data_IF_146077341054
#
_entry.id   IF_146077341054
#
_cell.length_a   1.000
_cell.length_b   1.000
_cell.length_c   1.000
_cell.angle_alpha   90.00
_cell.angle_beta   90.00
_cell.angle_gamma   90.00
#
_symmetry.space_group_name_H-M   'P 1'
#
loop_
_entity.id
_entity.type
_entity.pdbx_description
1 polymer ?
#
# COMPACT_ATOMS: atom_id res chain seq x y z
N UNK A 1 42.67 2.28 -7.02
CA UNK A 1 43.58 1.80 -5.84
C UNK A 1 43.01 2.97 -4.54
N UNK A 2 41.94 2.39 -3.67
CA UNK A 2 42.26 2.86 -2.46
C UNK A 2 40.50 1.87 -1.93
N UNK A 3 41.25 1.49 -0.84
CA UNK A 3 40.64 0.00 -0.12
C UNK A 3 39.75 1.04 1.23
N UNK A 4 38.63 0.37 0.75
CA UNK A 4 37.36 0.90 2.06
C UNK A 4 37.22 -0.72 2.85
N UNK A 5 37.87 -0.21 4.28
CA UNK A 5 37.37 -1.38 4.91
C UNK A 5 36.15 -1.95 5.77
N UNK A 6 35.78 -2.92 5.52
CA UNK A 6 34.50 -3.70 6.18
C UNK A 6 35.04 -4.02 7.52
N UNK A 7 34.18 -3.24 8.78
CA UNK A 7 33.76 -3.85 9.93
C UNK A 7 32.64 -4.29 10.27
N UNK A 8 32.92 -5.21 10.48
CA UNK A 8 31.62 -6.59 10.78
C UNK A 8 31.61 -6.47 12.14
N UNK A 9 30.55 -5.92 12.94
CA UNK A 9 30.33 -6.19 14.21
C UNK A 9 29.52 -7.74 14.65
N UNK A 10 30.08 -8.48 14.81
CA UNK A 10 29.24 -10.12 15.34
C UNK A 10 29.19 -9.60 16.37
N UNK A 11 27.92 -9.44 17.09
CA UNK A 11 27.47 -10.11 18.53
C UNK A 11 27.16 -11.36 18.72
N UNK A 12 28.08 -12.19 19.02
CA UNK A 12 27.08 -13.79 19.59
C UNK A 12 26.78 -13.68 21.26
N UNK A 13 25.62 -13.99 21.43
CA UNK A 13 24.50 -13.79 22.59
C UNK A 13 24.53 -15.35 22.92
N UNK A 14 25.34 -15.94 23.76
CA UNK A 14 25.37 -17.52 24.25
C UNK A 14 24.58 -17.93 25.73
N UNK A 15 23.39 -18.48 26.17
CA UNK A 15 23.61 -19.31 26.79
C UNK A 15 21.83 -19.96 27.19
N UNK A 16 21.22 -20.82 27.28
CA UNK A 16 21.06 -22.03 27.72
C UNK A 16 20.36 -21.51 29.01
N UNK A 17 19.22 -21.88 29.63
CA UNK A 17 18.80 -22.76 30.46
C UNK A 17 17.59 -23.69 30.62
N UNK A 18 17.94 -24.85 30.52
CA UNK A 18 16.40 -25.95 30.56
C UNK A 18 16.38 -25.93 31.89
N UNK A 19 14.86 -26.36 31.76
CA UNK A 19 14.14 -26.96 32.85
C UNK A 19 13.07 -28.32 32.63
N UNK A 20 13.56 -29.17 33.12
CA UNK A 20 12.57 -30.46 32.52
C UNK A 20 12.14 -31.11 33.75
N UNK A 21 10.51 -31.21 34.17
CA UNK A 21 10.17 -32.21 35.31
C UNK A 21 8.74 -32.21 34.59
N UNK A 22 7.89 -33.39 35.11
CA UNK A 22 7.90 -34.61 34.06
C UNK A 22 6.21 -35.01 33.58
N UNK A 23 5.82 -36.04 32.93
CA UNK A 23 4.81 -35.65 32.37
C UNK A 23 3.08 -36.38 33.26
N UNK A 24 1.86 -35.74 33.27
CA UNK A 24 0.88 -36.38 33.86
C UNK A 24 0.18 -36.54 32.97
N UNK A 25 -0.39 -38.01 32.62
CA UNK A 25 -1.20 -38.37 32.11
C UNK A 25 -2.66 -38.92 33.05
N UNK A 26 -3.62 -38.78 32.61
CA UNK A 26 -4.96 -38.97 32.57
C UNK A 26 -5.69 -38.58 31.76
N UNK A 27 -6.60 -39.84 31.28
CA UNK A 27 -7.81 -39.81 29.95
C UNK A 27 -8.83 -39.95 30.87
N UNK A 28 -9.90 -38.93 29.85
CA UNK A 28 -11.36 -39.40 29.58
C UNK A 28 -12.00 -38.14 29.01
N UNK A 29 -12.61 -38.36 27.97
CA UNK A 29 -12.99 -37.70 26.72
C UNK A 29 -14.29 -36.65 27.02
N UNK A 30 -14.56 -35.28 26.56
CA UNK A 30 -15.82 -34.84 26.22
C UNK A 30 -15.49 -34.06 25.20
N UNK A 31 -16.27 -34.04 23.86
CA UNK A 31 -16.20 -33.41 22.91
C UNK A 31 -17.33 -31.81 23.11
N UNK A 32 -16.53 -31.31 22.83
CA UNK A 32 -16.70 -29.71 22.25
C UNK A 32 -16.01 -28.94 21.97
N UNK A 33 -15.23 -28.78 20.60
CA UNK A 33 -14.44 -28.06 19.36
C UNK A 33 -15.64 -26.95 19.27
N UNK A 34 -15.18 -25.47 20.13
CA UNK A 34 -14.90 -24.42 19.26
C UNK A 34 -14.18 -23.80 20.54
N UNK A 35 -12.89 -22.90 19.26
CA UNK A 35 -11.89 -22.49 20.36
C UNK A 35 -11.98 -21.26 21.15
N UNK A 36 -11.46 -21.35 22.25
CA UNK A 36 -10.63 -20.43 22.92
C UNK A 36 -10.52 -18.79 22.69
N UNK A 37 -11.58 -18.22 23.10
CA UNK A 37 -10.83 -16.71 23.54
C UNK A 37 -9.49 -16.73 24.18
N UNK A 38 -9.05 -15.93 22.78
CA UNK A 38 -7.27 -15.80 22.84
C UNK A 38 -7.04 -14.65 23.18
N UNK A 39 -6.89 -14.73 24.67
CA UNK A 39 -6.69 -13.53 25.41
C UNK A 39 -4.46 -13.42 25.18
N UNK A 40 -4.42 -12.15 24.52
CA UNK A 40 -3.34 -11.77 24.15
C UNK A 40 -1.67 -12.80 23.98
N UNK A 41 -2.06 -13.05 22.61
CA UNK A 41 -0.60 -13.93 21.89
C UNK A 41 0.08 -13.21 21.05
N UNK A 42 0.98 -13.62 20.40
CA UNK A 42 1.51 -13.51 19.25
C UNK A 42 0.71 -13.36 18.13
N UNK A 43 0.85 -12.98 16.86
CA UNK A 43 0.26 -12.55 15.67
C UNK A 43 0.50 -13.95 14.97
N UNK A 44 -0.53 -14.79 14.53
CA UNK A 44 -0.57 -16.23 14.47
C UNK A 44 -1.93 -16.86 13.43
N UNK A 45 -1.91 -17.48 12.66
CA UNK A 45 -2.67 -18.53 12.06
C UNK A 45 -3.25 -17.32 10.46
N UNK A 46 -4.26 -17.70 9.95
CA UNK A 46 -4.99 -17.08 8.70
C UNK A 46 -5.15 -15.91 9.27
N UNK A 47 -4.96 -14.91 7.89
CA UNK A 47 -5.48 -13.34 7.94
C UNK A 47 -6.09 -13.00 6.68
N UNK A 48 -7.38 -13.13 6.57
CA UNK A 48 -7.76 -12.46 5.44
C UNK A 48 -8.05 -11.27 5.09
N UNK A 49 -6.93 -10.89 4.09
CA UNK A 49 -7.04 -9.37 3.87
C UNK A 49 -8.03 -9.04 1.95
N UNK A 50 -9.03 -8.06 2.48
CA UNK A 50 -9.62 -7.42 1.01
C UNK A 50 -9.06 -6.39 0.62
N UNK A 51 -8.63 -6.02 -0.49
CA UNK A 51 -8.19 -4.42 -1.03
C UNK A 51 -8.30 -4.45 -2.40
N UNK A 52 -8.23 -3.20 -2.31
CA UNK A 52 -8.35 -2.79 -4.05
C UNK A 52 -7.14 -3.07 -4.72
N UNK A 53 -6.83 -3.03 -5.69
CA UNK A 53 -6.08 -3.62 -7.02
C UNK A 53 -4.88 -2.84 -7.27
N UNK A 54 -5.19 -1.57 -6.55
CA UNK A 54 -4.12 -0.75 -6.77
C UNK A 54 -3.13 -0.83 -5.52
N UNK A 55 -3.43 -1.43 -4.78
CA UNK A 55 -2.36 -1.82 -3.41
C UNK A 55 -1.74 -2.89 -3.64
N UNK A 56 -2.09 -3.62 -4.32
CA UNK A 56 -1.07 -5.21 -4.62
C UNK A 56 0.49 -4.78 -4.71
N UNK A 57 0.61 -3.64 -5.44
CA UNK A 57 2.55 -3.84 -5.38
C UNK A 57 3.37 -3.80 -3.89
N UNK A 58 1.90 -2.78 -2.94
CA UNK A 58 2.68 -2.95 -2.13
C UNK A 58 2.68 -3.67 -1.25
N UNK A 59 1.03 -4.44 -1.24
CA UNK A 59 0.68 -5.98 -0.11
C UNK A 59 1.62 -6.76 -0.44
N UNK A 60 2.44 -7.24 -1.64
CA UNK A 60 2.73 -8.17 -2.51
C UNK A 60 4.40 -7.98 -1.25
N UNK A 61 4.72 -7.03 -0.98
CA UNK A 61 5.97 -6.92 0.33
C UNK A 61 5.93 -6.67 1.54
N UNK A 62 4.54 -5.99 2.13
CA UNK A 62 4.59 -6.34 3.18
C UNK A 62 3.88 -6.92 4.04
N UNK A 63 2.93 -8.53 2.86
CA UNK A 63 2.56 -9.46 3.61
C UNK A 63 3.93 -10.41 3.73
N UNK A 64 4.73 -10.55 2.95
CA UNK A 64 5.75 -11.13 2.60
C UNK A 64 6.88 -10.92 4.46
N UNK A 65 6.97 -9.24 4.15
CA UNK A 65 7.38 -9.00 5.93
C UNK A 65 6.74 -9.18 6.88
N UNK A 66 5.59 -9.14 6.74
CA UNK A 66 4.84 -9.55 7.87
C UNK A 66 5.12 -10.72 8.47
N UNK A 67 4.63 -12.16 7.73
CA UNK A 67 5.13 -13.32 8.00
C UNK A 67 6.39 -13.85 8.00
N UNK A 68 7.43 -13.21 7.61
CA UNK A 68 8.71 -13.28 8.26
C UNK A 68 8.69 -12.83 9.85
N UNK A 69 8.32 -11.76 10.14
CA UNK A 69 8.36 -11.57 11.58
C UNK A 69 7.24 -12.48 11.94
N UNK A 70 6.64 -13.06 11.57
CA UNK A 70 5.70 -13.70 12.98
C UNK A 70 5.30 -15.35 11.71
N UNK A 71 6.22 -16.32 11.50
CA UNK A 71 6.05 -17.53 10.86
C UNK A 71 5.10 -17.91 10.88
N UNK A 72 3.83 -18.02 12.15
CA UNK A 72 2.67 -19.28 12.24
C UNK A 72 1.97 -18.19 11.71
N UNK A 73 1.99 -17.44 10.82
CA UNK A 73 1.06 -16.33 9.99
C UNK A 73 0.55 -17.09 8.72
N UNK A 74 -0.48 -16.96 7.46
CA UNK A 74 -0.65 -17.08 6.28
C UNK A 74 -1.51 -15.80 5.85
N UNK A 75 -0.95 -15.23 5.09
CA UNK A 75 -1.66 -13.69 4.89
C UNK A 75 -2.28 -14.00 3.45
N UNK A 76 -3.79 -13.93 3.51
CA UNK A 76 -4.36 -14.83 2.40
C UNK A 76 -5.53 -12.71 1.65
N UNK A 77 -4.39 -12.03 0.57
CA UNK A 77 -5.24 -11.11 0.00
C UNK A 77 -6.05 -11.04 -1.36
N UNK A 78 -7.40 -10.82 -0.97
CA UNK A 78 -7.92 -11.06 -2.22
C UNK A 78 -8.45 -8.87 -2.69
N UNK A 79 -8.71 -9.53 -3.98
CA UNK A 79 -8.54 -8.14 -4.34
C UNK A 79 -10.21 -7.61 -5.36
N UNK A 80 -10.62 -6.93 -4.92
CA UNK A 80 -11.75 -6.78 -5.64
C UNK A 80 -13.02 -6.62 -4.12
N UNK A 81 -14.16 -6.29 -5.22
CA UNK A 81 -15.20 -6.05 -3.84
C UNK A 81 -16.13 -7.68 -3.42
N UNK A 82 -16.49 -7.71 -2.21
CA UNK A 82 -17.54 -8.63 -2.07
C UNK A 82 -16.36 -9.71 -1.09
N UNK A 83 -17.42 -10.15 0.09
CA UNK A 83 -16.79 -11.76 0.83
C UNK A 83 -16.67 -11.41 2.12
N UNK A 84 -15.98 -12.14 2.93
CA UNK A 84 -15.96 -11.96 4.31
C UNK A 84 -14.21 -11.81 4.63
N UNK A 85 -13.89 -11.19 5.18
CA UNK A 85 -12.22 -10.72 5.43
C UNK A 85 -11.76 -9.90 6.87
N UNK A 86 -10.58 -10.13 7.28
CA UNK A 86 -10.47 -9.80 8.86
C UNK A 86 -10.07 -8.23 8.64
N UNK A 87 -9.48 -7.74 7.43
CA UNK A 87 -8.92 -6.61 7.50
C UNK A 87 -9.29 -6.36 5.76
N UNK A 88 -9.86 -5.11 5.53
CA UNK A 88 -10.74 -4.08 4.27
C UNK A 88 -9.79 -2.94 3.78
N UNK A 89 -8.73 -3.01 2.92
CA UNK A 89 -8.42 -1.99 2.32
C UNK A 89 -8.86 -1.47 1.48
N UNK A 90 -9.49 -0.17 1.53
CA UNK A 90 -10.55 0.53 0.52
C UNK A 90 -10.15 1.73 0.30
N UNK A 91 -10.35 2.43 -0.86
CA UNK A 91 -10.90 3.57 -1.10
C UNK A 91 -12.00 3.81 -1.08
N UNK A 92 -12.79 3.12 -0.90
CA UNK A 92 -14.46 3.42 -0.84
C UNK A 92 -14.91 4.54 0.09
N UNK A 93 -15.19 5.73 -0.22
CA UNK A 93 -15.74 6.71 0.77
C UNK A 93 -16.55 6.59 1.83
N UNK A 94 -17.30 5.29 1.84
CA UNK A 94 -18.18 4.70 2.83
C UNK A 94 -17.60 4.44 4.21
N UNK A 95 -16.09 4.06 3.17
CA UNK A 95 -15.04 3.37 4.74
C UNK A 95 -14.06 4.23 5.24
N UNK A 96 -14.73 5.43 4.95
CA UNK A 96 -13.53 6.84 5.41
C UNK A 96 -13.70 7.02 6.73
N UNK A 97 -12.43 6.62 7.68
CA UNK A 97 -12.27 7.02 8.57
C UNK A 97 -11.02 7.91 8.70
N UNK A 98 -10.89 9.73 8.81
CA UNK A 98 -9.53 10.10 8.73
C UNK A 98 -8.55 9.25 9.36
N UNK A 99 -8.76 8.65 10.68
CA UNK A 99 -7.41 7.72 11.71
C UNK A 99 -7.18 6.70 11.06
N UNK A 100 -8.51 6.28 10.39
CA UNK A 100 -7.73 4.97 9.59
C UNK A 100 -7.56 4.73 8.15
N UNK A 101 -7.00 6.16 7.76
CA UNK A 101 -6.22 6.11 6.71
C UNK A 101 -4.59 5.70 6.66
N UNK A 102 -4.19 4.55 5.63
CA UNK A 102 -3.01 4.05 5.62
C UNK A 102 -2.19 4.77 4.46
N UNK A 103 -2.91 5.26 3.21
CA UNK A 103 -2.26 5.48 2.36
C UNK A 103 -2.79 6.63 1.88
N UNK A 104 -2.40 7.71 1.05
CA UNK A 104 -2.94 8.76 -0.08
C UNK A 104 -2.32 8.17 -1.37
N UNK A 105 -2.77 8.28 -2.57
CA UNK A 105 -2.46 8.20 -3.95
C UNK A 105 -2.99 9.73 -4.51
N UNK A 106 -2.37 10.47 -4.79
CA UNK A 106 -2.12 12.32 -5.09
C UNK A 106 -2.20 12.33 -7.10
N UNK A 107 -3.16 13.01 -7.22
CA UNK A 107 -3.04 13.17 -8.67
C UNK A 107 -1.57 13.97 -8.90
N UNK A 108 -1.12 13.90 -9.96
CA UNK A 108 0.07 14.47 -10.49
C UNK A 108 0.64 15.20 -11.64
N UNK A 109 1.18 15.61 -12.18
CA UNK A 109 1.38 16.47 -13.37
C UNK A 109 2.54 15.34 -14.09
N UNK A 110 2.63 14.71 -14.99
CA UNK A 110 3.60 14.21 -15.36
C UNK A 110 4.31 14.75 -16.75
N UNK A 111 5.59 14.59 -17.05
CA UNK A 111 5.73 15.63 -18.35
C UNK A 111 6.83 14.54 -18.54
N UNK A 112 7.10 14.43 -19.96
CA UNK A 112 8.81 13.72 -20.36
C UNK A 112 9.80 14.73 -19.68
N UNK A 113 10.87 14.32 -19.63
CA UNK A 113 12.12 15.44 -19.09
C UNK A 113 12.47 16.33 -20.07
N UNK A 114 12.77 16.00 -21.01
CA UNK A 114 12.80 17.25 -22.17
C UNK A 114 11.84 17.93 -22.46
N UNK A 115 10.64 17.98 -21.95
CA UNK A 115 9.38 19.00 -21.86
C UNK A 115 9.62 20.11 -21.03
N UNK A 116 10.10 21.43 -21.48
CA UNK A 116 10.68 22.46 -20.65
C UNK A 116 9.48 23.57 -19.92
N UNK A 117 8.44 23.54 -20.46
CA UNK A 117 7.50 24.62 -19.99
C UNK A 117 6.02 24.28 -19.07
N UNK A 118 6.15 23.36 -18.62
CA UNK A 118 4.55 22.83 -18.08
C UNK A 118 5.42 22.47 -16.61
N UNK A 119 5.13 23.27 -15.63
CA UNK A 119 5.67 23.12 -13.95
C UNK A 119 4.62 23.95 -13.15
N UNK A 120 3.31 23.71 -13.61
CA UNK A 120 2.30 23.70 -12.36
C UNK A 120 1.15 23.87 -13.07
N UNK A 121 -0.28 23.87 -12.64
CA UNK A 121 -1.35 23.59 -12.85
C UNK A 121 -1.87 24.88 -13.47
N UNK A 122 -1.37 25.65 -13.42
CA UNK A 122 -1.50 27.10 -14.12
C UNK A 122 -1.19 26.51 -15.43
N UNK A 123 0.11 26.46 -15.96
CA UNK A 123 0.52 25.91 -17.71
C UNK A 123 -0.33 24.94 -18.32
N UNK A 124 -1.29 24.15 -17.77
CA UNK A 124 -1.99 23.41 -18.52
C UNK A 124 -3.34 23.98 -19.14
N UNK A 125 -3.64 25.43 -18.82
CA UNK A 125 -4.21 26.09 -19.99
C UNK A 125 -3.76 26.95 -20.35
N UNK A 126 -2.34 27.01 -21.01
CA UNK A 126 -1.86 27.65 -22.00
C UNK A 126 -2.26 27.73 -23.21
N UNK A 127 -2.28 28.36 -24.36
CA UNK A 127 -2.97 27.65 -25.62
C UNK A 127 -1.95 27.09 -25.88
N UNK A 128 -2.11 25.93 -26.66
CA UNK A 128 -0.83 25.23 -27.47
C UNK A 128 -0.98 23.56 -26.40
N UNK A 129 -1.21 23.86 -25.20
CA UNK A 129 -0.49 22.58 -24.25
C UNK A 129 -1.64 21.34 -24.41
N UNK A 130 -1.08 20.32 -25.09
CA UNK A 130 -2.17 18.92 -24.80
C UNK A 130 -1.85 18.29 -23.75
N UNK A 131 -3.51 18.55 -23.17
CA UNK A 131 -3.21 17.69 -21.46
C UNK A 131 -3.88 16.22 -21.92
N UNK A 132 -3.26 15.20 -21.52
CA UNK A 132 -4.14 14.13 -21.05
C UNK A 132 -4.73 13.90 -20.21
N UNK A 133 -5.69 13.85 -19.57
CA UNK A 133 -6.00 13.42 -18.34
C UNK A 133 -6.90 12.11 -18.31
N UNK A 134 -6.11 11.35 -17.28
CA UNK A 134 -6.93 10.44 -16.50
C UNK A 134 -8.41 10.85 -15.93
N UNK A 135 -8.93 9.52 -16.03
CA UNK A 135 -10.69 9.64 -15.61
C UNK A 135 -10.59 9.75 -14.21
N UNK A 136 -9.90 10.22 -13.00
CA UNK A 136 -9.93 10.92 -11.71
C UNK A 136 -9.83 11.67 -12.06
N UNK A 137 -8.93 12.44 -13.27
CA UNK A 137 -8.52 13.99 -13.05
C UNK A 137 -9.86 14.92 -13.57
N UNK A 138 -11.06 13.98 -14.14
CA UNK A 138 -11.44 15.18 -14.42
C UNK A 138 -12.66 16.08 -14.13
N UNK A 139 -12.69 17.00 -14.52
CA UNK A 139 -13.26 18.41 -13.69
C UNK A 139 -12.32 18.75 -12.93
N UNK A 140 -11.11 18.47 -12.58
CA UNK A 140 -9.96 19.12 -11.94
C UNK A 140 -9.32 19.88 -12.96
N UNK A 141 -8.81 19.67 -14.33
CA UNK A 141 -8.20 20.39 -15.37
C UNK A 141 -8.60 19.99 -16.40
N UNK A 142 -8.03 21.20 -17.27
CA UNK A 142 -8.28 21.27 -18.64
C UNK A 142 -7.97 19.84 -19.12
N UNK A 143 -8.56 19.40 -20.58
CA UNK A 143 -8.23 17.89 -20.86
C UNK A 143 -8.14 18.01 -22.71
N UNK A 144 -7.56 18.16 -23.36
CA UNK A 144 -7.65 18.16 -24.43
C UNK A 144 -7.90 16.23 -25.29
N UNK A 145 -7.32 15.27 -24.26
CA UNK A 145 -7.44 13.88 -24.26
C UNK A 145 -7.70 13.32 -22.98
N UNK A 146 -8.94 12.04 -22.78
CA UNK A 146 -9.56 11.79 -22.18
C UNK A 146 -9.61 10.71 -22.26
N UNK A 147 -8.94 9.86 -21.02
CA UNK A 147 -8.43 8.22 -20.82
C UNK A 147 -8.35 7.30 -19.57
N UNK A 148 -8.09 6.57 -19.36
CA UNK A 148 -7.69 6.02 -18.10
C UNK A 148 -6.08 6.56 -17.72
N UNK A 149 -6.10 6.18 -16.21
CA UNK A 149 -4.43 6.46 -15.79
C UNK A 149 -3.49 6.20 -16.95
N UNK A 150 -3.34 4.58 -17.12
CA UNK A 150 -2.29 4.11 -18.08
C UNK A 150 -2.50 4.94 -19.59
N UNK A 151 -3.68 5.16 -19.91
CA UNK A 151 -3.76 5.43 -21.59
C UNK A 151 -3.12 7.12 -21.50
N UNK A 152 -3.12 7.76 -20.24
CA UNK A 152 -2.56 8.98 -20.46
C UNK A 152 -1.28 9.22 -20.48
N UNK A 153 -0.37 8.31 -19.26
CA UNK A 153 0.99 8.22 -19.42
C UNK A 153 1.50 7.89 -20.92
N UNK A 154 0.57 6.67 -21.64
CA UNK A 154 1.22 6.08 -22.83
C UNK A 154 1.31 7.22 -23.51
N UNK A 155 -0.17 8.21 -23.62
CA UNK A 155 -0.03 9.61 -24.47
C UNK A 155 1.18 10.53 -24.36
N UNK A 156 2.01 10.75 -23.42
CA UNK A 156 3.09 11.41 -23.13
C UNK A 156 4.27 10.58 -23.61
N UNK A 157 4.34 9.64 -23.15
CA UNK A 157 5.07 8.73 -23.46
C UNK A 157 5.38 8.47 -25.27
N UNK A 158 4.57 8.51 -25.79
CA UNK A 158 4.06 8.41 -27.47
C UNK A 158 4.25 9.83 -27.81
N UNK A 159 4.33 10.82 -27.14
CA UNK A 159 4.63 12.66 -27.86
C UNK A 159 2.78 12.79 -28.15
N UNK A 160 1.91 11.97 -27.81
CA UNK A 160 0.52 12.32 -28.36
C UNK A 160 -0.50 13.16 -27.53
N UNK A 161 0.47 14.04 -26.13
CA UNK A 161 -0.05 14.56 -25.40
C UNK A 161 1.22 15.23 -24.78
N UNK A 162 1.33 15.99 -24.30
CA UNK A 162 2.70 17.26 -23.96
C UNK A 162 2.90 16.83 -21.86
N UNK A 163 1.73 16.35 -21.78
CA UNK A 163 1.47 16.47 -20.29
C UNK A 163 0.39 15.25 -19.99
N UNK A 164 0.21 14.66 -18.79
CA UNK A 164 -0.90 13.25 -18.25
C UNK A 164 -0.44 14.09 -16.63
N UNK A 165 -2.06 14.89 -16.74
CA UNK A 165 -2.90 14.61 -15.05
C UNK A 165 -3.58 12.88 -14.34
N UNK A 166 -3.19 12.28 -14.13
CA UNK A 166 -2.79 10.80 -13.45
C UNK A 166 -2.68 10.90 -12.07
N UNK A 167 -2.93 9.35 -11.49
CA UNK A 167 -2.38 9.22 -10.28
C UNK A 167 -1.35 8.70 -10.32
N UNK A 168 -0.32 9.06 -8.79
CA UNK A 168 1.13 8.72 -8.87
C UNK A 168 1.65 7.56 -9.39
N UNK A 169 0.70 6.65 -8.75
CA UNK A 169 0.79 4.96 -8.87
C UNK A 169 1.18 4.92 -10.52
N UNK A 170 0.11 5.55 -11.16
CA UNK A 170 0.00 5.00 -12.80
C UNK A 170 1.49 5.48 -13.72
N UNK A 171 2.15 6.62 -12.95
CA UNK A 171 3.53 6.92 -13.53
C UNK A 171 4.33 6.39 -12.76
N UNK A 172 4.54 5.77 -11.61
CA UNK A 172 5.52 4.64 -11.22
C UNK A 172 5.09 3.10 -12.18
N UNK A 173 4.41 2.76 -12.17
CA UNK A 173 3.89 1.66 -13.08
C UNK A 173 4.15 1.56 -14.45
N UNK A 174 4.19 2.41 -14.88
CA UNK A 174 4.49 2.94 -16.02
C UNK A 174 6.27 2.50 -16.73
N UNK A 175 7.06 2.86 -15.56
CA UNK A 175 8.38 2.25 -15.28
C UNK A 175 9.36 3.38 -16.87
N UNK A 176 8.46 4.57 -16.99
CA UNK A 176 8.91 5.55 -17.86
C UNK A 176 10.05 6.84 -17.41
N UNK A 177 10.72 7.45 -18.19
CA UNK A 177 11.64 8.58 -17.54
C UNK A 177 10.52 9.87 -17.77
N UNK A 178 9.99 10.11 -16.97
CA UNK A 178 9.33 10.85 -16.86
C UNK A 178 9.64 11.90 -16.04
N UNK A 179 9.26 13.38 -15.41
CA UNK A 179 9.74 14.33 -14.49
C UNK A 179 7.68 14.25 -14.00
N UNK A 180 7.69 14.31 -12.66
CA UNK A 180 6.58 14.08 -11.98
C UNK A 180 6.46 15.48 -11.39
N UNK A 181 5.48 16.04 -10.70
CA UNK A 181 5.26 17.49 -10.68
C UNK A 181 3.83 17.47 -9.83
N UNK A 182 3.96 17.77 -8.39
CA UNK A 182 3.20 17.91 -7.73
C UNK A 182 1.94 18.95 -7.80
N UNK A 183 0.71 18.92 -7.66
CA UNK A 183 0.07 20.57 -7.63
C UNK A 183 -1.15 20.21 -6.45
N UNK A 184 -1.48 21.59 -6.03
CA UNK A 184 -2.22 21.67 -4.95
C UNK A 184 -3.42 20.74 -4.88
N UNK A 185 -3.93 20.95 -6.07
CA UNK A 185 -5.65 20.50 -6.27
C UNK A 185 -5.28 18.53 -6.03
N UNK A 186 -4.40 18.21 -6.86
CA UNK A 186 -4.23 16.64 -6.80
C UNK A 186 -3.68 16.02 -5.62
N UNK A 187 -2.92 16.38 -4.74
CA UNK A 187 -2.96 16.42 -3.26
C UNK A 187 -4.27 16.61 -2.37
N UNK A 188 -5.06 17.56 -2.82
CA UNK A 188 -6.01 17.97 -1.82
C UNK A 188 -7.25 16.95 -1.91
N UNK A 189 -7.01 16.55 -3.08
CA UNK A 189 -8.37 15.07 -4.04
C UNK A 189 -7.49 14.23 -4.33
N UNK A 190 -6.55 13.75 -3.04
CA UNK A 190 -5.97 12.70 -3.19
C UNK A 190 -6.65 11.68 -3.03
N UNK A 191 -6.76 10.27 -3.45
CA UNK A 191 -7.86 9.05 -3.50
C UNK A 191 -7.29 8.32 -2.14
N UNK A 192 -7.93 8.21 -0.93
CA UNK A 192 -7.70 8.14 -0.03
C UNK A 192 -7.93 6.52 0.21
N UNK A 193 -7.17 5.70 1.15
CA UNK A 193 -7.11 4.18 1.62
C UNK A 193 -7.35 4.09 2.93
N UNK A 194 -7.98 3.33 2.94
CA UNK A 194 -8.74 3.22 5.01
C UNK A 194 -8.65 1.73 5.38
N UNK A 195 -8.16 1.51 5.99
CA UNK A 195 -7.83 0.16 6.64
C UNK A 195 -8.78 -0.25 7.58
N UNK A 196 -10.09 -1.20 7.67
CA UNK A 196 -11.04 -1.26 8.30
C UNK A 196 -10.61 -2.85 8.85
N UNK A 197 -10.96 -2.75 9.91
CA UNK A 197 -11.34 -4.38 10.56
C UNK A 197 -12.14 -4.40 10.50
N UNK A 198 -12.84 -6.02 10.65
CA UNK A 198 -13.90 -6.62 10.81
C UNK A 198 -14.78 -6.99 12.11
N UNK A 199 -15.25 -6.27 12.49
CA UNK A 199 -15.63 -6.48 14.00
C UNK A 199 -15.86 -8.27 14.62
N UNK A 200 -16.54 -8.81 13.38
CA UNK A 200 -17.11 -10.06 13.65
C UNK A 200 -15.76 -11.09 13.01
N UNK A 201 -14.46 -10.77 12.87
CA UNK A 201 -13.03 -11.52 11.92
C UNK A 201 -12.88 -12.45 13.33
N UNK A 202 -12.58 -13.34 13.03
CA UNK A 202 -12.30 -14.70 13.45
C UNK A 202 -10.79 -14.71 14.07
N UNK A 203 -9.89 -13.73 13.60
CA UNK A 203 -8.67 -13.60 13.71
C UNK A 203 -7.67 -11.81 14.42
N UNK A 204 -8.80 -11.51 15.32
CA UNK A 204 -8.43 -9.82 16.06
C UNK A 204 -7.12 -9.84 16.08
N UNK A 205 -6.15 -10.84 16.82
CA UNK A 205 -5.12 -10.40 17.14
C UNK A 205 -3.93 -10.16 15.95
N UNK A 206 -4.50 -10.84 15.20
CA UNK A 206 -3.49 -10.74 14.03
C UNK A 206 -3.89 -9.83 13.12
N UNK A 207 -5.14 -9.68 13.11
CA UNK A 207 -5.46 -8.25 12.02
C UNK A 207 -5.20 -6.99 12.62
N UNK A 208 -5.10 -6.60 14.17
CA UNK A 208 -4.00 -5.66 14.88
C UNK A 208 -3.22 -5.52 14.19
N UNK A 209 -2.43 -6.69 14.74
CA UNK A 209 -0.63 -6.21 14.64
C UNK A 209 -0.36 -5.92 12.58
N UNK A 210 -1.15 -6.69 12.01
CA UNK A 210 -1.13 -6.17 10.78
C UNK A 210 -1.52 -4.80 10.05
N UNK A 211 -2.74 -3.91 10.80
CA UNK A 211 -2.75 -2.51 10.82
C UNK A 211 -1.44 -1.88 11.67
N UNK A 212 -0.40 -2.48 12.54
CA UNK A 212 0.20 -1.50 12.91
C UNK A 212 0.88 -1.67 11.74
N UNK A 213 1.71 -2.74 11.24
CA UNK A 213 2.49 -2.74 10.03
C UNK A 213 2.12 -1.84 9.27
N UNK A 214 0.53 -2.17 8.92
CA UNK A 214 0.60 -0.82 7.34
C UNK A 214 0.51 1.13 7.86
N UNK A 215 0.88 1.20 9.34
CA UNK A 215 1.46 2.09 9.75
C UNK A 215 2.34 2.64 10.11
N UNK A 216 3.25 1.21 9.95
CA UNK A 216 4.88 1.59 10.30
C UNK A 216 6.11 2.27 9.49
N UNK A 217 7.26 2.68 9.93
CA UNK A 217 7.98 3.62 9.19
C UNK A 217 8.01 2.46 7.80
N UNK A 218 8.54 1.37 7.90
CA UNK A 218 8.77 0.29 7.49
C UNK A 218 7.61 0.44 5.90
N UNK A 219 6.34 0.42 6.33
CA UNK A 219 5.49 0.18 5.39
C UNK A 219 5.35 1.82 4.63
N UNK A 220 5.95 2.67 5.45
CA UNK A 220 5.26 4.16 4.66
C UNK A 220 6.65 4.28 3.28
N UNK A 221 7.82 3.52 3.84
CA UNK A 221 8.32 3.42 2.81
C UNK A 221 7.70 2.59 1.33
N UNK A 222 7.86 1.42 1.35
CA UNK A 222 7.06 1.01 0.56
C UNK A 222 5.71 1.46 -0.30
N UNK A 223 5.13 2.33 0.32
CA UNK A 223 3.98 3.13 0.02
C UNK A 223 4.35 4.45 -0.76
N UNK A 224 5.52 4.93 -0.17
CA UNK A 224 6.02 6.10 -0.86
C UNK A 224 6.68 5.40 -2.19
N UNK A 225 7.32 4.19 -2.38
CA UNK A 225 8.34 3.45 -3.32
C UNK A 225 7.29 3.26 -4.43
N UNK A 226 6.27 2.77 -4.06
CA UNK A 226 5.15 2.44 -5.07
C UNK A 226 4.26 3.86 -5.57
N UNK A 227 4.96 4.84 -5.00
CA UNK A 227 3.81 6.21 -5.32
C UNK A 227 2.85 7.03 -4.45
N UNK A 228 2.80 6.39 -3.57
CA UNK A 228 1.82 6.22 -2.34
C UNK A 228 2.41 7.51 -1.65
N UNK A 229 1.47 8.21 -1.12
CA UNK A 229 2.18 9.03 0.00
C UNK A 229 1.83 8.67 1.47
N UNK A 230 2.37 8.28 2.39
CA UNK A 230 1.38 8.13 3.86
C UNK A 230 0.58 8.60 4.46
N UNK A 231 0.02 8.50 4.83
CA UNK A 231 -1.64 9.04 6.10
C UNK A 231 -0.71 9.74 6.98
#
# INVERSE_FOLDING_TARGET
MIRFLMVAAVVALTATACSSAPPAVATGPDHHHHDAVAASGQPQGRLSVRADAELRPVLNVLTGQFQEAFPGTEVLVEYGVGGTADVTLTDDPRAADPAAVVARNPLVIATARTATDVHTAADLRRPGVRVAAGTDAAGLVPATLRTDGPGAVAAVVTGAADVAVVHRTDVVAAKADLRVVDFREGIQHAQQFTLVLTPSGGNRVTAEAFRELMRSALAQRVFSDAGFSAA
#
